data_IF_804304609674
#
_entry.id   IF_804304609674
#
_cell.length_a   1.000
_cell.length_b   1.000
_cell.length_c   1.000
_cell.angle_alpha   90.00
_cell.angle_beta   90.00
_cell.angle_gamma   90.00
#
_symmetry.space_group_name_H-M   'P 1'
#
loop_
_entity.id
_entity.type
_entity.pdbx_description
1 polymer ?
#
# COMPACT_ATOMS: atom_id res chain seq x y z
N UNK A 1 47.25 3.47 3.42
CA UNK A 1 48.48 4.33 2.70
C UNK A 1 47.59 5.68 2.91
N UNK A 2 48.12 6.62 3.04
CA UNK A 2 48.12 8.46 3.22
C UNK A 2 48.40 8.94 1.92
N UNK A 3 48.01 10.24 1.75
CA UNK A 3 48.56 11.58 0.77
C UNK A 3 48.27 12.56 1.15
N UNK A 4 48.80 13.98 1.43
CA UNK A 4 48.30 14.74 1.38
C UNK A 4 47.79 15.59 0.16
N UNK A 5 48.08 15.08 -0.91
CA UNK A 5 47.11 15.40 -2.40
C UNK A 5 46.66 14.43 -3.02
N UNK A 6 46.20 14.08 -4.59
CA UNK A 6 45.33 12.82 -5.20
C UNK A 6 46.51 11.96 -4.83
N UNK A 7 45.30 10.90 -4.63
CA UNK A 7 45.83 8.79 -4.59
C UNK A 7 45.30 8.74 -5.66
N UNK A 8 46.43 7.79 -6.63
CA UNK A 8 45.65 7.21 -7.49
C UNK A 8 46.38 6.00 -8.24
N UNK A 9 45.79 4.79 -8.09
CA UNK A 9 45.95 3.27 -8.58
C UNK A 9 45.11 2.96 -9.77
N UNK A 10 46.22 2.55 -10.61
CA UNK A 10 45.57 1.32 -11.88
C UNK A 10 46.30 0.38 -11.88
N UNK A 11 45.19 -1.00 -11.72
CA UNK A 11 45.45 -2.18 -11.94
C UNK A 11 44.87 -2.82 -13.22
N UNK A 12 46.17 -2.77 -14.19
CA UNK A 12 45.46 -3.22 -15.63
C UNK A 12 44.71 -4.50 -15.75
N UNK A 13 45.34 -5.61 -14.86
CA UNK A 13 44.22 -6.48 -14.46
C UNK A 13 44.34 -7.35 -12.81
N UNK A 14 43.17 -7.79 -12.22
CA UNK A 14 43.54 -8.42 -11.29
C UNK A 14 42.20 -7.58 -10.21
N UNK A 15 42.40 -7.49 -8.68
CA UNK A 15 41.64 -7.44 -7.49
C UNK A 15 42.40 -6.30 -6.70
N UNK A 16 41.75 -5.34 -6.56
CA UNK A 16 42.26 -4.41 -5.28
C UNK A 16 40.96 -5.05 -3.67
N UNK A 17 41.68 -5.25 -3.06
CA UNK A 17 41.30 -5.79 -1.74
C UNK A 17 41.89 -4.90 -0.79
N UNK A 18 40.73 -4.04 -0.09
CA UNK A 18 41.50 -3.23 0.81
C UNK A 18 40.90 -3.88 2.44
N UNK A 19 41.43 -4.28 3.57
CA UNK A 19 41.29 -3.95 5.02
C UNK A 19 41.77 -2.98 5.73
N UNK A 20 42.37 -1.95 5.05
CA UNK A 20 42.58 -1.18 6.21
C UNK A 20 42.11 0.66 5.48
N UNK A 21 43.11 1.27 5.71
CA UNK A 21 42.96 2.87 5.55
C UNK A 21 43.52 3.33 4.22
N UNK A 22 42.66 4.04 2.82
CA UNK A 22 43.27 4.65 2.03
C UNK A 22 42.89 6.24 2.27
N UNK A 23 43.76 7.13 2.32
CA UNK A 23 43.03 8.36 2.61
C UNK A 23 43.67 9.46 1.42
N UNK A 24 42.85 10.11 1.14
CA UNK A 24 43.66 10.93 0.02
C UNK A 24 43.07 12.74 0.33
N UNK A 25 44.42 13.69 0.51
CA UNK A 25 43.76 14.77 1.04
C UNK A 25 43.33 15.58 -0.67
N UNK A 26 43.43 14.96 -1.57
CA UNK A 26 42.63 15.12 -2.79
C UNK A 26 41.49 14.80 -3.45
N UNK A 27 42.18 14.27 -4.87
CA UNK A 27 41.26 12.69 -5.46
C UNK A 27 41.41 11.47 -5.04
N UNK A 28 40.82 10.45 -4.63
CA UNK A 28 41.31 9.07 -4.43
C UNK A 28 40.76 8.55 -5.90
N UNK A 29 41.62 7.99 -6.54
CA UNK A 29 40.93 7.21 -8.21
C UNK A 29 41.85 5.78 -8.26
N UNK A 30 40.75 4.94 -8.18
CA UNK A 30 41.31 3.30 -8.01
C UNK A 30 40.15 2.85 -9.56
N UNK A 31 41.01 2.31 -10.63
CA UNK A 31 41.41 1.40 -11.26
C UNK A 31 41.48 -0.19 -11.61
N UNK A 32 40.46 -1.05 -11.34
CA UNK A 32 41.00 -2.10 -11.10
C UNK A 32 39.63 -3.11 -11.53
N UNK A 33 39.76 -4.29 -12.03
CA UNK A 33 38.55 -5.43 -12.93
C UNK A 33 37.64 -5.70 -11.53
N UNK A 34 38.18 -5.48 -9.89
CA UNK A 34 37.35 -5.64 -9.37
C UNK A 34 38.04 -4.98 -7.72
N UNK A 35 37.03 -4.36 -7.21
CA UNK A 35 37.38 -3.27 -5.85
C UNK A 35 36.55 -4.15 -4.49
N UNK A 36 37.20 -4.51 -3.79
CA UNK A 36 36.56 -5.44 -2.58
C UNK A 36 37.35 -4.65 -1.45
N UNK A 37 36.57 -3.60 -0.47
CA UNK A 37 36.40 -2.76 0.51
C UNK A 37 35.89 -3.79 1.93
N UNK A 38 36.56 -4.49 2.33
CA UNK A 38 36.06 -5.66 3.35
C UNK A 38 35.35 -4.80 4.86
N UNK A 39 35.30 -5.37 6.07
CA UNK A 39 34.91 -4.75 6.73
C UNK A 39 35.70 -3.39 7.42
N UNK A 40 36.70 -3.57 7.68
CA UNK A 40 37.63 -2.74 8.71
C UNK A 40 38.17 -1.70 6.95
N UNK A 41 37.87 -2.06 6.24
CA UNK A 41 38.59 -1.10 4.91
C UNK A 41 37.60 0.54 4.74
N UNK A 42 38.75 1.15 4.51
CA UNK A 42 38.08 2.57 4.55
C UNK A 42 38.59 3.31 3.57
N UNK A 43 38.22 4.17 2.03
CA UNK A 43 38.48 4.43 1.27
C UNK A 43 37.90 6.17 1.37
N UNK A 44 38.83 6.77 1.52
CA UNK A 44 38.52 8.30 1.90
C UNK A 44 39.27 9.19 1.19
N UNK A 45 38.26 10.52 0.89
CA UNK A 45 39.17 11.26 -0.06
C UNK A 45 38.41 13.16 0.69
N UNK A 46 39.00 14.52 0.60
CA UNK A 46 38.29 15.25 0.81
C UNK A 46 37.64 15.77 -0.12
N UNK A 47 38.35 15.49 -1.88
CA UNK A 47 37.86 16.15 -2.68
C UNK A 47 36.72 14.90 -3.87
N UNK A 48 37.17 14.10 -4.85
CA UNK A 48 36.46 13.04 -5.15
C UNK A 48 37.24 11.99 -5.18
N UNK A 49 36.14 10.61 -4.99
CA UNK A 49 36.41 9.62 -4.36
C UNK A 49 35.89 8.30 -5.96
N UNK A 50 37.00 8.21 -6.80
CA UNK A 50 36.40 7.73 -8.39
C UNK A 50 36.56 6.20 -7.84
N UNK A 51 35.85 5.26 -8.53
CA UNK A 51 35.99 3.30 -8.33
C UNK A 51 35.48 3.75 -9.60
N UNK A 52 36.22 2.73 -10.36
CA UNK A 52 35.95 2.24 -11.61
C UNK A 52 36.56 0.94 -11.61
N UNK A 53 35.74 0.18 -12.42
CA UNK A 53 35.97 -1.09 -12.79
C UNK A 53 35.26 -1.51 -14.25
N UNK A 54 35.08 -0.48 -15.02
CA UNK A 54 34.70 -1.10 -16.43
C UNK A 54 35.71 -1.50 -17.31
N UNK A 55 36.66 -1.63 -16.97
CA UNK A 55 37.71 -2.63 -17.94
C UNK A 55 37.09 -4.09 -17.56
N UNK A 56 36.37 -4.82 -17.14
CA UNK A 56 36.16 -6.23 -16.63
C UNK A 56 34.32 -5.95 -17.39
N UNK A 57 34.05 -6.38 -18.11
CA UNK A 57 32.62 -6.77 -18.33
C UNK A 57 31.64 -7.46 -17.01
N UNK A 58 32.44 -7.95 -16.18
CA UNK A 58 31.70 -8.21 -15.08
C UNK A 58 31.85 -7.87 -13.63
N UNK A 59 32.99 -6.37 -14.14
CA UNK A 59 34.08 -5.78 -12.81
C UNK A 59 32.60 -5.39 -11.83
N UNK A 60 33.14 -5.94 -10.71
CA UNK A 60 32.64 -5.47 -9.66
C UNK A 60 33.56 -4.27 -8.70
N UNK A 61 32.26 -3.54 -7.76
CA UNK A 61 32.82 -2.85 -6.37
C UNK A 61 32.21 -3.42 -5.55
N UNK A 62 32.37 -4.18 -4.69
CA UNK A 62 31.92 -4.42 -3.06
C UNK A 62 32.50 -3.99 -1.74
N UNK A 63 31.05 -3.38 -1.39
CA UNK A 63 31.74 -2.64 -0.37
C UNK A 63 31.54 -3.02 1.12
N UNK A 64 31.84 -3.24 2.34
CA UNK A 64 31.53 -4.06 3.42
C UNK A 64 31.96 -2.58 4.65
N UNK A 65 32.58 -1.89 4.29
CA UNK A 65 33.60 -0.96 4.90
C UNK A 65 33.06 0.15 4.90
N UNK A 66 33.62 0.96 4.83
CA UNK A 66 33.49 2.79 4.31
C UNK A 66 33.82 3.12 3.48
N UNK A 67 33.22 4.10 2.37
CA UNK A 67 33.63 4.60 1.13
C UNK A 67 33.01 6.29 1.39
N UNK A 68 33.91 7.35 1.70
CA UNK A 68 33.64 8.54 1.45
C UNK A 68 34.32 9.55 0.92
N UNK A 69 33.66 10.43 0.49
CA UNK A 69 34.78 11.58 -0.38
C UNK A 69 33.20 12.68 -0.39
N UNK A 70 33.79 14.05 -1.00
CA UNK A 70 32.87 15.35 -0.79
C UNK A 70 32.02 14.73 -2.53
N UNK A 71 32.79 14.52 -3.34
CA UNK A 71 32.26 13.50 -4.07
C UNK A 71 32.58 11.85 -4.56
N UNK A 72 31.24 11.32 -4.34
CA UNK A 72 31.43 9.92 -4.39
C UNK A 72 31.14 9.05 -5.85
N UNK A 73 32.30 8.57 -6.85
CA UNK A 73 31.66 8.40 -8.42
C UNK A 73 32.04 6.72 -8.39
N UNK A 74 31.22 5.57 -8.92
CA UNK A 74 31.08 4.91 -8.95
C UNK A 74 30.98 4.18 -10.36
N UNK A 75 31.45 3.93 -11.02
CA UNK A 75 31.20 3.36 -12.93
C UNK A 75 31.90 1.32 -12.78
N UNK A 76 30.97 0.75 -12.33
CA UNK A 76 31.02 -0.62 -12.50
C UNK A 76 30.19 -1.50 -13.47
N UNK A 77 30.33 -2.44 -13.49
CA UNK A 77 28.77 -3.86 -13.71
C UNK A 77 27.95 -3.94 -12.80
N UNK A 78 28.90 -4.23 -11.69
CA UNK A 78 27.70 -4.33 -10.34
C UNK A 78 28.46 -4.14 -9.22
N UNK A 79 27.47 -3.41 -8.27
CA UNK A 79 27.76 -2.33 -7.26
C UNK A 79 26.96 -3.38 -6.32
N UNK A 80 27.84 -3.22 -5.21
CA UNK A 80 27.34 -4.44 -3.91
C UNK A 80 27.78 -3.33 -2.63
N UNK A 81 26.79 -2.94 -2.50
CA UNK A 81 26.43 -2.57 -0.97
C UNK A 81 26.20 -3.13 0.14
N UNK A 82 26.80 -3.78 1.11
CA UNK A 82 26.47 -5.00 1.99
C UNK A 82 27.11 -5.29 3.22
N UNK A 83 25.75 -5.40 4.25
CA UNK A 83 25.80 -5.54 5.54
C UNK A 83 26.38 -4.26 6.18
N UNK A 84 27.69 -4.48 6.96
CA UNK A 84 28.10 -2.79 7.16
C UNK A 84 28.39 -2.11 6.16
N UNK A 85 28.35 -2.25 5.14
CA UNK A 85 28.37 -1.42 3.90
C UNK A 85 28.42 0.27 4.08
N UNK A 86 29.04 1.31 3.88
CA UNK A 86 28.61 2.79 4.08
C UNK A 86 29.09 3.27 3.07
N UNK A 87 28.18 3.91 2.11
CA UNK A 87 28.71 4.95 0.75
C UNK A 87 28.59 5.98 0.86
N UNK A 88 29.24 7.20 1.66
CA UNK A 88 28.74 8.76 1.53
C UNK A 88 29.48 9.07 0.92
N UNK A 89 28.95 10.78 0.93
CA UNK A 89 29.26 11.78 -0.28
C UNK A 89 28.87 12.81 0.38
N UNK A 90 28.95 14.23 -0.26
CA UNK A 90 28.37 14.86 -0.64
C UNK A 90 27.12 15.08 -2.05
N UNK A 91 27.57 14.49 -2.93
CA UNK A 91 27.48 13.98 -4.25
C UNK A 91 27.68 12.64 -4.18
N UNK A 92 27.26 11.78 -4.41
CA UNK A 92 26.79 10.07 -5.09
C UNK A 92 26.56 10.20 -6.40
N UNK A 93 27.42 9.64 -7.43
CA UNK A 93 27.01 9.44 -8.67
C UNK A 93 27.80 7.98 -8.83
N UNK A 94 26.52 6.84 -9.65
CA UNK A 94 26.39 5.48 -9.43
C UNK A 94 26.01 5.11 -10.83
N UNK A 95 26.87 4.60 -11.86
CA UNK A 95 26.44 4.49 -13.15
C UNK A 95 27.28 2.99 -12.73
N UNK A 96 25.93 1.94 -13.04
CA UNK A 96 25.80 -0.06 -12.95
C UNK A 96 24.82 -0.40 -14.10
N UNK A 97 25.01 -1.94 -13.77
CA UNK A 97 24.34 -2.64 -14.46
C UNK A 97 23.31 -2.92 -13.57
N UNK A 98 24.23 -3.47 -12.65
CA UNK A 98 22.81 -3.82 -10.84
C UNK A 98 23.96 -3.31 -10.01
N UNK A 99 23.22 -3.05 -9.07
CA UNK A 99 22.72 -2.00 -7.90
C UNK A 99 22.33 -2.79 -7.19
N UNK A 100 23.22 -3.38 -6.13
CA UNK A 100 22.77 -4.16 -4.71
C UNK A 100 22.96 -2.98 -3.46
N UNK A 101 22.14 -2.97 -2.75
CA UNK A 101 22.26 -2.18 -1.17
C UNK A 101 21.57 -3.28 -0.06
N UNK A 102 22.09 -4.10 0.38
CA UNK A 102 21.68 -5.43 1.19
C UNK A 102 22.09 -5.24 2.57
N UNK A 103 21.06 -5.76 3.00
CA UNK A 103 21.55 -6.82 4.56
C UNK A 103 22.30 -7.68 4.17
N UNK A 104 22.99 -8.13 5.49
CA UNK A 104 23.96 -9.58 5.40
C UNK A 104 24.39 -9.62 6.79
N UNK A 105 24.46 -11.36 6.53
CA UNK A 105 24.58 -11.61 8.26
C UNK A 105 25.72 -12.16 8.51
N UNK A 106 26.51 -11.48 9.28
CA UNK A 106 27.80 -12.13 9.51
C UNK A 106 27.82 -12.15 10.92
N UNK A 107 28.70 -13.49 11.44
CA UNK A 107 28.53 -14.00 12.78
C UNK A 107 27.33 -13.71 13.66
N UNK A 108 26.27 -14.20 12.93
CA UNK A 108 24.88 -14.44 13.29
C UNK A 108 24.21 -12.59 13.33
N UNK A 109 24.87 -11.95 13.17
CA UNK A 109 24.16 -10.01 12.98
C UNK A 109 24.12 -10.13 11.77
N UNK A 110 22.84 -9.79 11.80
CA UNK A 110 22.11 -8.61 10.52
C UNK A 110 22.34 -7.31 10.42
N UNK A 111 22.93 -7.11 9.46
CA UNK A 111 23.39 -5.68 9.54
C UNK A 111 23.10 -5.05 7.90
N UNK A 112 22.43 -3.77 7.83
CA UNK A 112 21.48 -3.38 6.49
C UNK A 112 22.56 -2.39 6.13
N UNK A 113 23.16 -2.46 5.11
CA UNK A 113 23.95 -1.05 4.29
C UNK A 113 23.62 0.06 3.82
N UNK A 114 23.89 1.28 3.49
CA UNK A 114 23.55 2.61 3.54
C UNK A 114 24.17 3.46 2.22
N UNK A 115 23.68 3.73 1.36
CA UNK A 115 24.15 4.57 0.60
C UNK A 115 23.41 5.87 1.25
N UNK A 116 24.31 7.11 1.49
CA UNK A 116 23.65 8.43 1.91
C UNK A 116 24.15 9.92 1.25
N UNK A 117 23.44 10.66 0.78
CA UNK A 117 24.36 11.45 0.33
C UNK A 117 23.89 12.78 0.90
N UNK A 118 24.63 14.22 1.29
CA UNK A 118 24.12 15.05 1.81
C UNK A 118 23.76 16.29 1.64
N UNK A 119 24.15 16.10 -0.18
CA UNK A 119 23.54 17.10 -0.80
C UNK A 119 22.54 16.39 -2.13
N UNK A 120 23.53 15.62 -2.96
CA UNK A 120 22.63 14.72 -4.14
C UNK A 120 23.09 13.25 -4.03
N UNK A 121 21.97 12.48 -4.85
CA UNK A 121 21.76 11.14 -4.75
C UNK A 121 21.71 10.99 -6.35
N UNK A 122 22.59 10.25 -7.18
CA UNK A 122 22.53 10.25 -8.55
C UNK A 122 22.68 8.61 -8.74
N UNK A 123 21.44 7.84 -8.94
CA UNK A 123 21.67 6.18 -9.32
C UNK A 123 21.46 6.12 -11.23
N UNK A 124 22.24 5.89 -12.01
CA UNK A 124 22.22 5.53 -13.07
C UNK A 124 22.28 4.00 -13.33
N UNK A 125 21.57 2.88 -13.14
CA UNK A 125 21.46 1.51 -13.19
C UNK A 125 19.79 0.78 -13.15
N UNK A 126 20.28 0.05 -14.42
CA UNK A 126 19.16 -1.17 -14.98
C UNK A 126 18.25 -1.89 -13.93
N UNK A 127 19.49 -2.62 -13.01
CA UNK A 127 18.69 -3.64 -11.83
C UNK A 127 18.97 -2.82 -10.78
N UNK A 128 18.06 -2.39 -9.86
CA UNK A 128 18.68 -1.88 -8.51
C UNK A 128 17.38 -2.62 -7.50
N UNK A 129 18.64 -2.69 -6.70
CA UNK A 129 17.60 -4.08 -5.49
C UNK A 129 18.24 -3.37 -3.96
N UNK A 130 17.12 -2.62 -3.23
CA UNK A 130 17.28 -1.83 -1.89
C UNK A 130 16.20 -2.90 -0.72
N UNK A 131 17.24 -3.78 -0.08
CA UNK A 131 16.40 -4.65 0.65
C UNK A 131 17.10 -5.25 2.22
N UNK A 132 15.88 -5.10 2.89
CA UNK A 132 15.88 -5.72 4.32
C UNK A 132 16.55 -4.45 5.45
N UNK A 133 15.78 -3.65 5.53
CA UNK A 133 16.46 -1.88 6.43
C UNK A 133 17.51 -1.76 5.56
N UNK A 134 17.89 -1.85 4.37
CA UNK A 134 18.90 -1.00 3.97
C UNK A 134 18.61 0.27 3.19
N UNK A 135 19.53 1.50 3.38
CA UNK A 135 18.92 2.66 2.93
C UNK A 135 19.35 3.27 2.16
N UNK A 136 18.74 3.60 0.87
CA UNK A 136 19.00 5.02 -0.30
C UNK A 136 18.62 5.93 0.20
N UNK A 137 19.94 7.03 0.86
CA UNK A 137 19.24 8.43 1.09
C UNK A 137 19.92 9.43 0.80
N UNK A 138 19.37 10.29 0.10
CA UNK A 138 20.04 11.98 0.13
C UNK A 138 18.95 13.33 1.37
N UNK A 139 20.28 14.21 1.65
CA UNK A 139 19.47 15.01 2.77
C UNK A 139 19.10 16.54 1.38
N UNK A 140 19.25 15.98 0.19
CA UNK A 140 18.73 17.01 -0.99
C UNK A 140 18.10 16.17 -1.36
N UNK A 141 18.39 16.08 -2.97
CA UNK A 141 17.64 15.49 -4.00
C UNK A 141 18.16 13.96 -4.42
N UNK A 142 17.34 13.54 -4.63
CA UNK A 142 17.86 11.88 -4.99
C UNK A 142 16.88 11.96 -6.34
N UNK A 143 17.85 10.92 -7.25
CA UNK A 143 17.48 11.38 -8.30
C UNK A 143 18.09 9.42 -9.36
N UNK A 144 16.72 8.23 -9.44
CA UNK A 144 17.22 6.80 -9.86
C UNK A 144 16.74 7.15 -11.39
N UNK A 145 17.54 6.47 -11.84
CA UNK A 145 17.02 6.25 -13.91
C UNK A 145 18.28 4.98 -13.89
N UNK A 146 18.31 4.97 -15.20
CA UNK A 146 19.11 3.67 -16.32
C UNK A 146 20.25 3.75 -16.44
N UNK A 147 20.66 5.16 -16.37
CA UNK A 147 21.84 5.85 -16.50
C UNK A 147 21.80 7.37 -16.00
N UNK A 148 23.67 7.47 -16.18
CA UNK A 148 24.01 8.75 -16.19
C UNK A 148 24.02 9.85 -16.93
N UNK A 149 23.89 10.76 -16.87
CA UNK A 149 24.40 11.80 -18.03
C UNK A 149 25.85 12.05 -18.19
N UNK A 150 26.49 13.25 -18.71
CA UNK A 150 27.64 13.40 -18.65
C UNK A 150 28.05 14.11 -17.48
N UNK A 151 27.17 15.08 -16.90
CA UNK A 151 27.48 15.18 -15.74
C UNK A 151 27.08 14.99 -14.58
N UNK A 152 27.01 13.62 -14.39
CA UNK A 152 26.74 12.42 -13.43
C UNK A 152 25.15 12.47 -12.78
N UNK A 153 24.68 12.95 -13.78
CA UNK A 153 22.64 13.13 -13.23
C UNK A 153 22.24 11.73 -13.62
N UNK A 154 21.53 11.35 -12.63
CA UNK A 154 20.59 10.20 -13.26
C UNK A 154 19.35 10.97 -14.34
N UNK A 155 19.56 9.79 -15.47
CA UNK A 155 18.55 10.46 -16.36
C UNK A 155 16.95 9.88 -16.21
N UNK A 156 16.30 11.00 -15.72
CA UNK A 156 14.96 10.82 -15.26
C UNK A 156 14.17 11.55 -16.10
N UNK A 157 13.95 11.45 -17.70
CA UNK A 157 13.35 11.91 -18.44
C UNK A 157 12.35 10.74 -19.48
N UNK A 158 12.67 10.02 -18.91
CA UNK A 158 11.97 8.44 -19.36
C UNK A 158 12.79 8.42 -20.16
N UNK A 159 13.89 9.11 -21.52
CA UNK A 159 15.05 8.76 -22.10
C UNK A 159 15.57 7.33 -21.84
N UNK A 160 16.13 6.82 -20.34
CA UNK A 160 16.66 5.70 -20.43
C UNK A 160 16.53 5.35 -18.88
N UNK A 161 15.41 4.70 -18.75
CA UNK A 161 14.49 4.10 -17.28
C UNK A 161 15.40 3.05 -16.88
N UNK A 162 15.13 3.03 -15.58
CA UNK A 162 15.79 1.69 -14.85
C UNK A 162 14.83 0.80 -15.21
N UNK A 163 15.33 -0.84 -15.75
CA UNK A 163 14.35 -1.96 -15.81
C UNK A 163 13.80 -2.63 -14.76
N UNK A 164 14.45 -2.62 -13.49
CA UNK A 164 13.56 -2.51 -12.56
C UNK A 164 14.46 -2.07 -11.06
N UNK A 165 12.99 -1.16 -10.81
CA UNK A 165 13.72 -0.42 -8.67
C UNK A 165 13.25 -1.33 -7.72
N UNK A 166 13.77 -2.02 -6.94
CA UNK A 166 13.02 -3.21 -5.81
C UNK A 166 13.46 -2.78 -4.54
N UNK A 167 12.60 -2.12 -4.13
CA UNK A 167 12.22 -2.03 -2.58
C UNK A 167 11.82 -2.68 -1.88
N UNK A 168 12.51 -3.74 -0.92
CA UNK A 168 11.61 -4.78 -0.42
C UNK A 168 12.32 -4.52 1.20
N UNK A 169 11.09 -4.03 1.67
CA UNK A 169 11.25 -3.94 3.50
C UNK A 169 12.42 -2.86 3.47
N UNK A 170 12.49 -2.45 2.90
CA UNK A 170 13.97 -1.19 2.91
C UNK A 170 13.46 0.20 2.67
N UNK A 171 14.48 0.75 2.75
CA UNK A 171 13.91 2.85 3.02
C UNK A 171 15.08 3.18 1.26
N UNK A 172 14.12 4.24 0.71
CA UNK A 172 14.70 5.01 -0.39
C UNK A 172 13.85 5.80 0.37
N UNK A 173 15.02 7.11 0.84
CA UNK A 173 14.51 8.40 1.33
C UNK A 173 15.03 9.95 0.57
N UNK A 174 14.64 10.90 0.49
CA UNK A 174 15.05 12.22 0.08
C UNK A 174 14.47 13.04 1.02
N UNK A 175 15.12 14.41 1.19
CA UNK A 175 14.94 15.53 2.07
C UNK A 175 14.67 16.71 1.37
N UNK A 176 15.10 16.57 0.10
CA UNK A 176 14.52 17.45 -1.21
C UNK A 176 13.74 16.97 -2.46
N UNK A 177 13.76 17.19 -3.69
CA UNK A 177 13.34 16.50 -4.73
C UNK A 177 13.61 14.56 -4.90
N UNK A 178 12.23 14.12 -5.26
CA UNK A 178 13.24 12.28 -5.67
C UNK A 178 12.09 12.39 -7.14
N UNK A 179 12.71 12.27 -7.92
CA UNK A 179 12.70 11.31 -9.28
C UNK A 179 13.63 9.85 -9.44
N UNK A 180 12.63 9.52 -9.48
CA UNK A 180 12.46 7.33 -9.52
C UNK A 180 11.60 7.43 -11.11
N UNK A 181 12.58 7.16 -11.98
CA UNK A 181 12.60 6.60 -13.33
C UNK A 181 13.16 4.89 -13.63
N UNK A 182 12.26 4.49 -13.68
CA UNK A 182 11.82 2.64 -13.57
C UNK A 182 10.77 2.63 -14.33
N UNK A 183 10.94 1.09 -15.50
CA UNK A 183 9.95 0.52 -16.09
C UNK A 183 9.06 -0.30 -15.28
N UNK A 184 9.70 -0.80 -14.01
CA UNK A 184 9.04 -1.67 -12.85
C UNK A 184 9.61 -0.93 -11.66
N UNK A 185 8.84 -0.23 -10.63
CA UNK A 185 9.50 -0.09 -9.29
C UNK A 185 7.79 -0.97 -8.70
N UNK A 186 8.80 -1.92 -7.72
CA UNK A 186 8.07 -2.78 -6.81
C UNK A 186 8.43 -2.08 -5.38
N UNK A 187 7.66 -1.67 -3.95
CA UNK A 187 8.02 -1.55 -3.08
C UNK A 187 7.22 -2.69 -2.47
N UNK A 188 7.52 -3.40 -1.81
CA UNK A 188 7.27 -4.58 -0.93
C UNK A 188 7.28 -4.82 0.09
N UNK A 189 6.50 -5.85 0.30
CA UNK A 189 6.71 -5.66 3.02
C UNK A 189 6.98 -7.35 1.87
N UNK A 190 7.91 -7.44 2.81
CA UNK A 190 8.38 -8.89 2.60
C UNK A 190 8.23 -9.55 3.69
N UNK A 191 7.75 -8.74 4.83
CA UNK A 191 7.45 -9.38 6.27
C UNK A 191 5.74 -9.23 6.47
N UNK A 192 4.77 -9.15 5.55
CA UNK A 192 3.35 -9.48 5.77
C UNK A 192 3.00 -10.69 6.42
N UNK A 193 2.35 -10.54 7.36
CA UNK A 193 1.88 -11.70 8.03
C UNK A 193 0.55 -11.59 8.62
N UNK A 194 -0.40 -12.48 9.26
CA UNK A 194 -1.78 -12.78 9.19
C UNK A 194 -1.75 -13.84 9.53
N UNK A 195 -3.12 -13.41 11.12
CA UNK A 195 -3.41 -14.61 11.78
C UNK A 195 -4.83 -14.72 11.56
N UNK A 196 -5.59 -15.38 11.97
CA UNK A 196 -7.10 -16.08 12.62
C UNK A 196 -7.28 -15.56 14.28
N UNK A 197 -7.64 -14.40 14.35
CA UNK A 197 -8.00 -14.03 16.17
C UNK A 197 -9.52 -14.36 16.12
N UNK A 198 -10.18 -15.10 17.05
CA UNK A 198 -10.83 -15.07 17.61
C UNK A 198 -11.64 -13.61 18.15
N UNK A 199 -12.46 -13.40 17.95
CA UNK A 199 -13.48 -12.26 17.72
C UNK A 199 -14.83 -12.14 18.86
N UNK A 200 -15.57 -13.61 18.59
CA UNK A 200 -16.51 -13.71 18.99
C UNK A 200 -16.46 -15.72 19.64
N UNK A 201 -16.62 -15.75 20.85
CA UNK A 201 -16.37 -17.04 21.70
C UNK A 201 -16.98 -18.19 21.30
N UNK A 202 -16.56 -19.25 22.16
CA UNK A 202 -17.62 -20.62 21.87
C UNK A 202 -19.09 -20.65 22.52
N UNK A 203 -19.76 -19.88 21.90
CA UNK A 203 -21.15 -19.50 22.12
C UNK A 203 -22.15 -20.95 21.58
N UNK A 204 -23.10 -21.22 22.34
CA UNK A 204 -23.81 -22.67 21.92
C UNK A 204 -25.19 -21.33 21.41
N UNK A 205 -25.14 -21.65 20.35
CA UNK A 205 -26.80 -21.52 19.41
C UNK A 205 -27.71 -22.41 19.72
N UNK A 206 -29.04 -22.09 20.04
CA UNK A 206 -29.56 -23.36 20.00
C UNK A 206 -30.52 -23.50 18.99
N UNK A 207 -31.23 -24.30 18.02
CA UNK A 207 -31.94 -23.99 16.68
C UNK A 207 -33.01 -25.23 17.37
N UNK A 208 -34.57 -24.88 16.83
CA UNK A 208 -34.99 -25.52 16.71
C UNK A 208 -35.33 -26.02 15.18
N UNK A 209 -36.18 -27.16 14.90
CA UNK A 209 -36.92 -27.45 13.26
C UNK A 209 -38.38 -28.05 13.94
N UNK A 210 -39.76 -27.33 14.05
CA UNK A 210 -41.09 -27.58 14.04
C UNK A 210 -41.33 -28.44 12.89
N UNK A 211 -42.06 -29.76 13.42
CA UNK A 211 -42.17 -30.49 12.90
C UNK A 211 -42.96 -30.55 11.91
N UNK A 212 -42.83 -30.89 10.32
CA UNK A 212 -43.28 -30.67 9.11
C UNK A 212 -42.77 -29.38 8.69
N UNK A 213 -41.95 -28.49 9.28
CA UNK A 213 -41.15 -27.24 8.55
C UNK A 213 -39.76 -27.79 8.14
N UNK A 214 -39.17 -27.26 7.15
CA UNK A 214 -38.25 -27.24 6.48
C UNK A 214 -36.74 -26.04 7.39
N UNK A 215 -37.79 -25.40 8.12
CA UNK A 215 -36.90 -24.00 9.09
C UNK A 215 -36.15 -24.24 9.65
N UNK A 216 -34.73 -23.93 10.09
CA UNK A 216 -34.49 -23.99 11.74
C UNK A 216 -34.31 -22.98 12.22
N UNK A 217 -35.06 -22.63 13.01
CA UNK A 217 -35.08 -21.05 13.74
C UNK A 217 -34.35 -21.12 15.25
N UNK A 218 -33.88 -20.10 15.47
CA UNK A 218 -32.75 -19.73 16.47
C UNK A 218 -34.12 -19.94 18.00
N UNK A 219 -33.17 -20.40 18.98
CA UNK A 219 -34.84 -20.27 20.21
C UNK A 219 -34.92 -18.33 20.71
N UNK A 220 -33.17 -17.58 20.48
CA UNK A 220 -33.30 -16.39 20.42
C UNK A 220 -35.24 -15.61 19.93
N UNK A 221 -35.38 -15.91 18.94
CA UNK A 221 -36.65 -16.14 17.75
C UNK A 221 -37.87 -16.64 18.55
N UNK A 222 -37.66 -17.34 19.76
CA UNK A 222 -38.68 -17.65 20.21
C UNK A 222 -39.35 -17.11 21.67
N UNK A 223 -40.42 -17.47 22.24
CA UNK A 223 -40.97 -17.12 23.13
C UNK A 223 -41.12 -18.50 24.00
N UNK A 224 -41.29 -18.76 25.15
CA UNK A 224 -41.16 -20.00 26.04
C UNK A 224 -42.74 -19.68 26.33
N UNK A 225 -44.09 -20.67 26.62
CA UNK A 225 -45.10 -20.97 27.08
C UNK A 225 -45.62 -21.85 28.03
N UNK A 226 -45.85 -22.04 28.95
CA UNK A 226 -46.05 -22.85 29.66
C UNK A 226 -47.88 -23.28 29.58
N UNK A 227 -48.68 -24.74 29.79
CA UNK A 227 -50.12 -24.69 29.37
C UNK A 227 -50.51 -26.46 30.56
N UNK A 228 -50.90 -26.34 31.57
CA UNK A 228 -51.00 -27.55 32.65
C UNK A 228 -49.77 -28.07 32.98
N UNK A 229 -49.09 -28.91 32.84
CA UNK A 229 -48.10 -29.71 32.83
C UNK A 229 -46.76 -29.65 31.72
N UNK A 230 -47.45 -28.95 30.60
CA UNK A 230 -46.82 -28.89 29.30
C UNK A 230 -46.23 -27.78 29.31
N UNK A 231 -44.99 -27.17 28.04
CA UNK A 231 -44.23 -26.29 27.57
C UNK A 231 -44.02 -26.02 26.21
N UNK A 232 -44.23 -25.21 25.50
CA UNK A 232 -43.85 -24.98 24.37
C UNK A 232 -43.30 -24.03 23.54
N UNK A 233 -43.05 -23.29 22.53
CA UNK A 233 -42.46 -22.34 21.84
C UNK A 233 -43.65 -21.55 21.37
N UNK A 234 -43.59 -20.14 20.88
CA UNK A 234 -44.19 -19.45 20.09
C UNK A 234 -43.21 -18.20 19.65
N UNK A 235 -43.49 -18.14 18.37
CA UNK A 235 -42.61 -17.09 17.38
C UNK A 235 -42.18 -15.58 18.10
N UNK A 236 -41.52 -15.12 18.14
CA UNK A 236 -41.66 -13.65 17.78
C UNK A 236 -41.99 -13.22 16.84
N UNK A 237 -42.73 -11.90 17.05
CA UNK A 237 -43.50 -11.29 15.31
C UNK A 237 -42.27 -10.25 14.65
N UNK A 238 -41.21 -9.93 15.78
CA UNK A 238 -40.17 -9.29 14.96
C UNK A 238 -39.04 -9.66 15.32
N UNK A 239 -38.55 -11.09 14.71
CA UNK A 239 -37.53 -12.14 14.94
C UNK A 239 -35.94 -11.15 14.64
N UNK A 240 -35.17 -11.44 15.07
CA UNK A 240 -33.83 -11.44 14.63
C UNK A 240 -33.48 -12.09 13.91
N UNK A 241 -33.11 -12.77 12.91
CA UNK A 241 -32.39 -13.67 12.01
C UNK A 241 -30.78 -13.80 12.55
N UNK A 242 -30.69 -14.89 13.33
CA UNK A 242 -29.32 -15.33 13.80
C UNK A 242 -28.62 -15.68 12.19
N UNK A 243 -27.47 -15.20 12.10
CA UNK A 243 -26.76 -15.57 10.61
C UNK A 243 -27.29 -17.21 10.37
N UNK A 244 -27.13 -18.46 11.02
CA UNK A 244 -27.36 -19.44 10.77
C UNK A 244 -28.67 -19.86 10.79
N UNK A 245 -30.10 -18.66 11.00
CA UNK A 245 -31.18 -19.25 10.89
C UNK A 245 -31.39 -18.93 9.63
N UNK A 246 -32.22 -19.63 8.20
CA UNK A 246 -32.74 -19.81 7.09
C UNK A 246 -33.90 -19.32 7.32
N UNK A 247 -34.52 -17.76 7.45
CA UNK A 247 -35.51 -17.57 7.39
C UNK A 247 -36.41 -17.89 5.82
N UNK A 248 -37.84 -18.73 6.17
CA UNK A 248 -38.66 -19.33 4.87
C UNK A 248 -39.78 -18.97 4.79
N UNK A 249 -40.28 -18.44 3.52
CA UNK A 249 -41.92 -17.49 3.34
C UNK A 249 -42.82 -18.69 3.66
N UNK A 250 -43.75 -18.54 4.12
CA UNK A 250 -44.59 -19.41 4.37
C UNK A 250 -44.89 -20.13 6.18
N UNK A 251 -43.13 -20.37 6.53
CA UNK A 251 -43.05 -21.38 7.88
C UNK A 251 -42.55 -20.25 8.93
N UNK A 252 -41.73 -19.29 8.76
CA UNK A 252 -41.01 -18.46 9.51
C UNK A 252 -41.18 -17.09 9.55
N UNK A 253 -41.55 -15.93 10.54
CA UNK A 253 -41.44 -14.63 10.32
C UNK A 253 -40.38 -14.65 9.89
N UNK A 254 -40.09 -13.60 9.23
CA UNK A 254 -39.00 -12.77 8.43
C UNK A 254 -38.51 -11.35 8.73
N UNK A 255 -37.50 -10.54 8.84
CA UNK A 255 -37.11 -9.24 9.08
C UNK A 255 -37.83 -8.69 8.12
N UNK A 256 -38.24 -7.37 8.45
CA UNK A 256 -38.58 -5.75 8.18
C UNK A 256 -37.56 -5.46 7.50
N UNK A 257 -38.02 -4.46 6.70
CA UNK A 257 -37.06 -4.38 5.92
C UNK A 257 -36.19 -3.07 5.76
N UNK A 258 -34.65 -3.92 5.67
CA UNK A 258 -33.83 -2.32 6.55
C UNK A 258 -33.24 -2.37 8.03
N UNK A 259 -34.19 -3.58 8.51
CA UNK A 259 -33.63 -3.90 10.04
C UNK A 259 -31.83 -4.08 10.13
N UNK A 260 -32.09 -2.91 11.77
CA UNK A 260 -30.56 -3.44 11.90
C UNK A 260 -30.24 -3.48 13.54
N UNK A 261 -29.29 -4.25 13.64
CA UNK A 261 -29.13 -4.64 14.97
C UNK A 261 -27.62 -4.11 15.50
N UNK A 262 -27.95 -3.24 16.52
CA UNK A 262 -27.10 -2.53 16.97
C UNK A 262 -26.16 -2.87 18.23
N UNK A 263 -25.04 -3.15 18.47
CA UNK A 263 -24.05 -3.40 19.94
C UNK A 263 -24.32 -2.01 20.93
N UNK A 264 -24.68 -0.66 20.64
CA UNK A 264 -24.93 0.42 21.52
C UNK A 264 -26.11 1.08 20.61
N UNK A 265 -27.53 1.02 21.19
CA UNK A 265 -28.68 1.59 20.75
C UNK A 265 -28.34 3.24 20.71
N UNK A 266 -27.05 3.90 21.35
CA UNK A 266 -26.78 5.02 21.24
C UNK A 266 -25.47 5.61 20.30
N UNK A 267 -25.18 4.86 19.61
CA UNK A 267 -23.94 4.76 19.03
C UNK A 267 -24.24 3.75 16.99
N UNK A 268 -25.01 4.49 15.97
CA UNK A 268 -25.32 4.23 14.84
C UNK A 268 -24.12 3.56 14.38
N UNK A 269 -22.76 3.76 14.58
CA UNK A 269 -21.23 3.48 14.31
C UNK A 269 -21.68 1.48 14.35
N UNK A 270 -22.42 1.29 15.45
CA UNK A 270 -22.25 -0.05 15.90
C UNK A 270 -23.04 -1.12 15.48
N UNK A 271 -24.58 -0.16 15.06
CA UNK A 271 -25.11 -0.61 14.28
C UNK A 271 -25.03 -1.79 12.82
N UNK A 272 -25.39 -2.95 12.59
CA UNK A 272 -25.09 -4.10 11.50
C UNK A 272 -26.77 -4.06 11.10
N UNK A 273 -26.35 -4.23 9.74
CA UNK A 273 -27.89 -4.67 8.96
C UNK A 273 -28.43 -6.13 9.06
N UNK A 274 -29.16 -6.59 9.75
CA UNK A 274 -30.17 -7.89 9.80
C UNK A 274 -29.95 -8.65 8.86
N UNK A 275 -29.44 -9.67 9.05
CA UNK A 275 -29.06 -10.74 7.75
C UNK A 275 -30.83 -10.91 7.00
N UNK A 276 -30.81 -10.61 5.51
CA UNK A 276 -31.63 -10.96 4.57
C UNK A 276 -33.06 -9.66 4.62
N UNK A 277 -32.84 -8.82 5.56
CA UNK A 277 -33.57 -7.15 5.22
C UNK A 277 -33.55 -6.30 3.85
N UNK A 278 -32.60 -6.60 3.50
CA UNK A 278 -32.14 -6.08 2.08
C UNK A 278 -33.00 -6.02 1.07
N UNK A 279 -33.81 -7.16 1.02
CA UNK A 279 -34.75 -7.31 0.05
C UNK A 279 -34.70 -6.84 -1.84
N UNK A 280 -33.18 -7.57 -2.13
CA UNK A 280 -32.81 -6.87 -3.65
C UNK A 280 -33.95 -7.26 -4.74
N UNK A 281 -33.90 -6.75 -5.71
CA UNK A 281 -35.02 -6.75 -6.58
C UNK A 281 -35.29 -8.33 -7.49
N UNK A 282 -33.96 -9.72 -6.93
CA UNK A 282 -34.61 -10.58 -7.14
C UNK A 282 -35.08 -11.21 -6.02
N UNK A 283 -34.92 -10.45 -4.99
CA UNK A 283 -35.89 -11.54 -3.76
C UNK A 283 -37.42 -12.25 -4.08
N UNK A 284 -37.41 -13.63 -3.39
CA UNK A 284 -38.63 -13.89 -3.41
C UNK A 284 -39.79 -13.62 -3.06
N UNK A 285 -39.70 -12.72 -2.12
CA UNK A 285 -40.62 -11.77 -1.01
C UNK A 285 -41.78 -11.30 -2.27
N UNK A 286 -40.95 -10.25 -3.31
CA UNK A 286 -41.76 -9.49 -3.88
C UNK A 286 -42.86 -10.59 -4.67
N UNK A 287 -42.54 -11.82 -5.00
CA UNK A 287 -43.45 -12.52 -5.92
C UNK A 287 -44.73 -13.37 -5.21
N UNK A 288 -44.17 -13.23 -3.87
CA UNK A 288 -44.72 -14.24 -2.53
C UNK A 288 -45.70 -12.98 -2.36
N UNK A 289 -45.43 -12.03 -1.91
CA UNK A 289 -46.34 -10.63 -1.57
C UNK A 289 -47.43 -10.23 -2.50
N UNK A 290 -47.39 -10.51 -4.33
CA UNK A 290 -47.45 -10.10 -5.13
C UNK A 290 -47.47 -8.69 -5.51
N UNK A 291 -46.16 -8.20 -5.32
CA UNK A 291 -45.99 -6.97 -5.30
C UNK A 291 -44.85 -7.22 -6.81
N UNK A 292 -44.96 -6.41 -7.56
CA UNK A 292 -43.82 -5.98 -8.92
C UNK A 292 -42.58 -5.39 -7.72
N UNK A 293 -41.10 -6.42 -8.05
CA UNK A 293 -39.90 -6.30 -7.68
C UNK A 293 -39.43 -4.70 -8.22
N UNK A 294 -38.50 -4.41 -7.72
CA UNK A 294 -37.94 -2.76 -8.14
C UNK A 294 -37.23 -2.73 -8.89
N UNK A 295 -36.66 -1.93 -9.94
CA UNK A 295 -35.95 -2.13 -11.02
C UNK A 295 -34.18 -2.53 -10.38
N UNK A 296 -33.39 -2.92 -10.85
CA UNK A 296 -32.01 -3.31 -10.48
C UNK A 296 -31.45 -1.99 -9.96
N UNK A 297 -30.85 -2.18 -8.51
CA UNK A 297 -30.08 -1.09 -8.06
C UNK A 297 -29.04 -0.25 -8.86
N UNK A 298 -29.21 0.93 -9.21
CA UNK A 298 -27.78 1.50 -9.29
C UNK A 298 -26.55 0.79 -9.09
N UNK A 299 -25.18 1.02 -9.96
CA UNK A 299 -24.13 0.29 -9.58
C UNK A 299 -23.15 1.67 -9.49
N UNK A 300 -22.29 1.69 -8.41
CA UNK A 300 -21.55 2.49 -7.96
C UNK A 300 -20.06 2.76 -9.33
N UNK A 301 -19.62 3.57 -9.53
CA UNK A 301 -18.83 3.49 -10.61
C UNK A 301 -17.23 2.83 -10.48
N UNK A 302 -16.33 2.27 -11.22
CA UNK A 302 -15.25 1.60 -10.72
C UNK A 302 -13.67 2.62 -11.01
N UNK A 303 -14.18 3.64 -11.04
CA UNK A 303 -12.99 4.87 -11.37
C UNK A 303 -12.39 4.78 -9.75
N UNK A 304 -11.26 4.96 -9.84
CA UNK A 304 -9.60 5.36 -8.97
C UNK A 304 -9.90 7.02 -8.92
N UNK A 305 -9.84 7.35 -7.82
CA UNK A 305 -9.67 9.07 -7.46
C UNK A 305 -8.18 9.20 -7.91
N UNK A 306 -8.35 10.42 -8.66
CA UNK A 306 -6.90 11.07 -9.40
C UNK A 306 -5.94 11.77 -8.80
N UNK A 307 -4.80 11.57 -8.42
CA UNK A 307 -4.14 12.32 -7.02
C UNK A 307 -3.62 13.41 -8.23
N UNK A 308 -4.03 14.61 -6.93
CA UNK A 308 -2.97 16.31 -7.71
C UNK A 308 -1.35 15.66 -8.21
N UNK A 309 -1.14 16.15 -9.41
CA UNK A 309 0.32 16.81 -9.52
C UNK A 309 0.83 18.04 -8.38
N UNK A 310 2.21 17.37 -8.14
CA UNK A 310 2.91 18.75 -7.23
C UNK A 310 3.76 19.68 -8.21
N UNK A 311 3.29 20.60 -7.48
CA UNK A 311 3.86 22.36 -8.23
C UNK A 311 5.28 21.94 -8.09
N UNK A 312 5.95 22.84 -9.16
CA UNK A 312 7.39 23.07 -8.87
C UNK A 312 8.30 23.97 -7.53
N UNK A 313 8.89 23.45 -7.05
CA UNK A 313 9.73 24.68 -6.20
C UNK A 313 9.88 26.12 -6.84
N UNK A 314 9.33 26.87 -5.60
CA UNK A 314 8.98 28.60 -6.10
C UNK A 314 10.44 29.08 -5.96
N UNK A 315 11.92 28.32 -5.65
CA UNK A 315 13.17 28.69 -5.39
C UNK A 315 13.74 28.67 -6.73
N UNK A 316 12.73 27.77 -7.82
CA UNK A 316 13.65 28.45 -9.18
C UNK A 316 12.42 28.96 -10.07
N UNK A 317 11.67 30.08 -9.71
CA UNK A 317 11.01 31.36 -10.18
C UNK A 317 12.06 32.29 -9.36
N UNK A 318 12.52 32.29 -8.54
CA UNK A 318 13.57 33.31 -8.26
C UNK A 318 15.14 33.81 -8.98
N UNK A 319 15.27 32.16 -9.60
CA UNK A 319 16.57 32.68 -10.71
C UNK A 319 16.25 32.69 -11.73
N UNK A 320 14.96 33.36 -12.29
CA UNK A 320 14.44 33.69 -13.35
C UNK A 320 14.29 35.65 -13.35
N UNK A 321 14.69 36.48 -12.13
CA UNK A 321 14.35 37.25 -11.71
C UNK A 321 15.96 38.20 -11.78
N UNK A 322 16.03 39.39 -12.62
CA UNK A 322 17.51 40.37 -13.23
C UNK A 322 18.27 40.78 -12.50
N UNK A 323 19.10 40.15 -11.51
CA UNK A 323 20.02 40.77 -11.07
C UNK A 323 21.07 39.85 -10.43
N UNK A 324 21.78 39.95 -9.21
CA UNK A 324 22.84 39.02 -9.27
C UNK A 324 22.12 37.47 -8.72
N UNK A 325 21.32 37.52 -8.74
CA UNK A 325 20.95 35.44 -8.37
C UNK A 325 20.24 35.01 -9.80
N UNK A 326 20.33 35.78 -10.98
CA UNK A 326 20.13 35.40 -12.44
C UNK A 326 20.47 34.07 -12.88
N UNK A 327 19.81 33.32 -12.92
CA UNK A 327 20.79 32.16 -13.57
C UNK A 327 19.59 31.27 -14.30
N UNK A 328 20.31 31.33 -16.35
CA UNK A 328 19.81 31.28 -17.34
C UNK A 328 19.23 30.02 -17.19
N UNK A 329 19.96 28.98 -16.92
CA UNK A 329 19.74 27.22 -16.93
C UNK A 329 18.70 27.05 -15.92
N UNK A 330 18.74 27.57 -14.63
CA UNK A 330 17.96 27.19 -13.29
C UNK A 330 16.39 27.75 -13.78
N UNK A 331 16.29 28.95 -14.60
CA UNK A 331 15.23 29.72 -14.98
C UNK A 331 14.73 29.09 -16.26
N UNK A 332 15.14 28.14 -17.14
CA UNK A 332 14.92 27.79 -18.17
C UNK A 332 13.89 25.68 -17.44
N UNK A 333 15.22 25.69 -16.73
CA UNK A 333 14.78 24.21 -16.17
C UNK A 333 13.61 24.51 -15.11
N UNK A 334 13.05 25.67 -14.34
CA UNK A 334 11.68 25.68 -13.72
C UNK A 334 10.59 25.97 -14.79
N UNK A 335 11.02 26.71 -16.02
CA UNK A 335 9.76 26.77 -16.69
C UNK A 335 9.64 25.86 -16.98
N UNK A 336 10.54 24.99 -17.61
CA UNK A 336 10.23 23.34 -17.94
C UNK A 336 9.18 22.98 -17.24
N UNK A 337 9.70 22.79 -15.77
CA UNK A 337 9.04 21.91 -14.73
C UNK A 337 7.68 22.64 -14.54
N UNK A 338 7.40 24.46 -14.79
CA UNK A 338 6.12 24.95 -14.95
C UNK A 338 5.33 24.10 -15.77
N UNK A 339 5.91 24.51 -17.34
CA UNK A 339 4.95 23.84 -18.17
C UNK A 339 4.37 22.13 -18.37
N UNK A 340 5.59 21.54 -17.44
CA UNK A 340 4.93 20.11 -16.93
C UNK A 340 4.02 19.85 -16.44
N UNK A 341 4.09 20.90 -14.95
CA UNK A 341 3.05 20.42 -13.96
C UNK A 341 1.64 21.31 -14.58
N UNK A 342 2.01 22.61 -15.27
CA UNK A 342 0.45 22.87 -16.11
C UNK A 342 -0.37 21.85 -16.95
N UNK A 343 0.82 21.41 -17.60
CA UNK A 343 0.03 19.94 -18.59
C UNK A 343 -0.36 18.86 -17.73
N UNK A 344 0.32 18.16 -16.39
CA UNK A 344 -0.10 17.81 -16.01
C UNK A 344 -1.66 17.89 -14.27
N UNK A 345 -1.36 18.97 -14.30
CA UNK A 345 -2.94 19.86 -14.00
C UNK A 345 -4.19 19.97 -14.59
N UNK A 346 -3.91 20.30 -15.94
CA UNK A 346 -4.69 20.13 -16.71
C UNK A 346 -5.17 18.46 -16.69
N UNK A 347 -4.22 17.55 -17.38
CA UNK A 347 -5.31 16.27 -17.08
C UNK A 347 -5.50 15.89 -15.62
N UNK A 348 -4.86 15.86 -14.60
CA UNK A 348 -5.91 15.91 -13.36
C UNK A 348 -7.03 16.48 -13.58
N UNK A 349 -7.03 17.74 -13.73
CA UNK A 349 -8.45 18.65 -13.39
C UNK A 349 -9.62 17.48 -14.39
N UNK A 350 -9.23 16.96 -15.89
CA UNK A 350 -10.33 16.09 -16.69
C UNK A 350 -10.41 14.62 -15.73
N UNK A 351 -9.58 14.34 -15.83
CA UNK A 351 -9.79 12.97 -15.04
C UNK A 351 -10.46 13.15 -13.28
N UNK A 352 -10.45 14.30 -12.47
CA UNK A 352 -11.12 15.06 -11.15
C UNK A 352 -12.51 15.08 -11.95
N UNK A 353 -12.76 15.97 -12.73
CA UNK A 353 -13.89 15.99 -13.19
C UNK A 353 -14.93 14.79 -13.44
N UNK A 354 -14.22 13.97 -14.73
CA UNK A 354 -14.90 12.72 -15.30
C UNK A 354 -15.23 11.78 -14.12
N UNK A 355 -14.08 11.96 -12.61
CA UNK A 355 -14.37 11.08 -11.36
C UNK A 355 -16.06 11.58 -10.51
N UNK A 356 -15.68 13.17 -10.44
CA UNK A 356 -16.60 13.65 -10.02
C UNK A 356 -18.13 13.56 -10.46
N UNK A 357 -17.86 14.22 -11.47
CA UNK A 357 -19.32 13.86 -12.62
C UNK A 357 -19.71 12.34 -12.40
N UNK A 358 -18.96 11.21 -12.72
CA UNK A 358 -19.39 9.73 -12.53
C UNK A 358 -20.41 9.25 -11.00
N UNK A 359 -19.34 10.30 -10.53
CA UNK A 359 -19.87 9.68 -9.17
C UNK A 359 -21.25 10.81 -8.46
N UNK A 360 -21.05 11.69 -8.80
CA UNK A 360 -22.93 12.74 -8.60
C UNK A 360 -23.65 11.90 -9.29
N UNK A 361 -23.45 11.98 -10.85
CA UNK A 361 -24.36 11.18 -11.65
C UNK A 361 -24.74 9.80 -10.57
N UNK A 362 -24.23 9.10 -10.11
CA UNK A 362 -24.50 8.08 -9.36
C UNK A 362 -25.38 7.98 -8.00
N UNK A 363 -24.72 9.03 -7.48
CA UNK A 363 -25.65 9.55 -6.63
C UNK A 363 -27.22 10.36 -6.60
N UNK A 364 -27.22 10.90 -8.04
CA UNK A 364 -28.25 11.34 -8.05
C UNK A 364 -29.47 10.03 -8.86
N UNK A 365 -28.99 9.16 -9.51
CA UNK A 365 -29.11 7.54 -10.21
C UNK A 365 -30.00 6.93 -8.90
N UNK A 366 -29.09 6.93 -7.36
CA UNK A 366 -29.35 6.19 -6.54
C UNK A 366 -30.56 7.07 -5.24
N UNK A 367 -30.31 8.47 -5.68
CA UNK A 367 -31.52 9.45 -5.25
C UNK A 367 -33.13 9.27 -5.71
N UNK A 368 -33.10 9.46 -7.04
CA UNK A 368 -33.88 8.59 -7.95
C UNK A 368 -34.39 7.71 -7.63
N UNK A 369 -33.65 6.89 -7.51
CA UNK A 369 -34.14 5.16 -7.23
C UNK A 369 -34.79 4.74 -5.79
N UNK A 370 -34.02 5.73 -4.74
CA UNK A 370 -34.54 5.67 -3.78
C UNK A 370 -35.92 6.27 -3.32
N UNK A 371 -35.93 7.53 -4.07
CA UNK A 371 -37.09 7.92 -3.78
C UNK A 371 -38.74 7.63 -4.79
N UNK A 372 -37.79 6.42 -5.93
CA UNK A 372 -38.89 6.07 -6.70
C UNK A 372 -39.47 4.51 -6.17
N UNK A 373 -38.69 4.22 -5.38
CA UNK A 373 -39.08 2.95 -4.42
C UNK A 373 -39.49 2.99 -2.78
N UNK A 374 -39.38 4.06 -2.32
CA UNK A 374 -39.17 4.25 -0.96
C UNK A 374 -40.57 3.79 -0.73
N UNK A 375 -41.83 4.32 -1.52
CA UNK A 375 -43.47 3.85 -0.78
C UNK A 375 -43.48 1.72 -1.48
N UNK A 376 -42.74 1.38 -2.39
CA UNK A 376 -42.78 0.01 -2.34
C UNK A 376 -42.36 -0.65 -1.48
N UNK A 377 -41.25 -0.08 -0.57
CA UNK A 377 -40.43 -1.02 0.10
C UNK A 377 -41.18 -0.60 1.64
N UNK A 378 -42.22 0.56 1.55
CA UNK A 378 -42.73 1.02 2.75
C UNK A 378 -43.82 -0.01 2.99
N UNK A 379 -44.57 -0.55 1.65
CA UNK A 379 -45.66 -0.98 0.96
C UNK A 379 -45.08 -2.59 1.55
N UNK A 380 -44.18 -2.93 1.10
CA UNK A 380 -43.56 -4.55 1.15
C UNK A 380 -43.58 -5.01 2.66
N UNK A 381 -42.78 -3.79 3.80
CA UNK A 381 -42.68 -3.84 5.27
C UNK A 381 -44.01 -3.74 6.03
N UNK A 382 -44.92 -2.78 5.45
CA UNK A 382 -46.30 -3.00 6.03
C UNK A 382 -47.57 -4.42 5.39
N UNK A 383 -46.83 -5.43 4.27
CA UNK A 383 -46.83 -6.91 4.13
C UNK A 383 -46.59 -7.95 4.89
N UNK A 384 -45.15 -7.78 5.09
CA UNK A 384 -44.34 -8.57 6.11
C UNK A 384 -44.84 -8.18 7.39
N UNK A 385 -44.72 -7.01 8.14
CA UNK A 385 -45.57 -6.66 9.30
C UNK A 385 -46.89 -7.55 9.46
N UNK A 386 -47.97 -7.66 8.57
CA UNK A 386 -49.39 -8.01 8.90
C UNK A 386 -49.05 -9.89 8.43
N UNK A 387 -47.85 -10.22 7.73
CA UNK A 387 -47.67 -12.03 7.80
C UNK A 387 -46.92 -12.01 8.74
N UNK A 388 -46.24 -11.56 9.40
CA UNK A 388 -45.40 -11.80 10.55
C UNK A 388 -46.37 -11.83 11.74
N UNK A 389 -47.24 -11.07 11.92
CA UNK A 389 -48.47 -11.00 13.07
C UNK A 389 -49.48 -12.39 13.00
N UNK A 390 -49.03 -13.35 11.95
CA UNK A 390 -49.90 -14.33 11.98
C UNK A 390 -49.03 -15.43 12.73
N UNK A 391 -48.08 -15.51 12.46
CA UNK A 391 -47.36 -16.49 14.03
C UNK A 391 -47.38 -16.21 15.29
N UNK A 392 -47.57 -15.00 15.49
CA UNK A 392 -47.93 -14.48 17.01
C UNK A 392 -48.47 -15.82 17.73
N UNK A 393 -49.58 -16.36 17.34
CA UNK A 393 -50.14 -17.48 17.71
C UNK A 393 -49.97 -18.84 17.62
N UNK A 394 -49.23 -19.01 16.56
CA UNK A 394 -48.85 -20.17 16.28
C UNK A 394 -47.69 -21.07 17.20
N UNK A 395 -48.71 -22.09 18.11
CA UNK A 395 -47.88 -22.83 19.05
C UNK A 395 -46.76 -23.73 18.87
N UNK A 396 -45.62 -24.35 18.89
CA UNK A 396 -44.33 -25.06 18.11
C UNK A 396 -44.89 -25.98 19.35
N UNK A 397 -45.29 -27.15 19.38
CA UNK A 397 -45.34 -28.62 20.86
C UNK A 397 -44.72 -29.15 20.27
N UNK A 398 -43.94 -29.97 19.23
CA UNK A 398 -42.92 -30.62 18.54
C UNK A 398 -42.24 -30.30 17.76
N UNK A 399 -40.80 -30.08 18.07
CA UNK A 399 -39.78 -30.05 17.22
C UNK A 399 -38.52 -31.43 17.48
N UNK A 400 -37.53 -31.02 16.81
CA UNK A 400 -36.15 -30.75 16.66
C UNK A 400 -35.10 -30.31 16.99
N UNK A 401 -34.70 -30.40 18.03
CA UNK A 401 -33.60 -29.67 18.41
C UNK A 401 -31.94 -29.58 18.28
N UNK A 402 -31.25 -28.80 18.07
CA UNK A 402 -29.56 -28.44 17.58
C UNK A 402 -29.04 -27.79 17.98
N UNK A 403 -27.62 -28.03 19.07
CA UNK A 403 -27.11 -27.54 19.61
C UNK A 403 -26.14 -27.27 19.03
N UNK A 404 -25.85 -26.01 18.22
CA UNK A 404 -24.46 -25.74 17.43
C UNK A 404 -23.48 -24.69 17.83
N UNK A 405 -22.12 -25.16 18.84
CA UNK A 405 -20.99 -24.48 18.75
C UNK A 405 -20.65 -23.23 17.56
N UNK A 406 -20.79 -21.96 18.04
CA UNK A 406 -20.24 -20.91 17.15
C UNK A 406 -18.73 -20.22 17.82
N UNK A 407 -17.81 -20.27 16.68
CA UNK A 407 -16.50 -19.47 17.25
C UNK A 407 -16.66 -18.44 15.99
N UNK A 408 -15.90 -16.80 16.05
CA UNK A 408 -16.02 -16.06 15.40
C UNK A 408 -14.77 -16.13 15.11
N UNK A 409 -14.35 -15.68 13.56
CA UNK A 409 -12.60 -15.71 13.68
C UNK A 409 -12.43 -14.22 12.76
N UNK A 410 -11.75 -13.66 13.07
CA UNK A 410 -11.15 -12.28 12.26
C UNK A 410 -9.50 -12.24 11.80
N UNK A 411 -9.11 -11.89 10.84
CA UNK A 411 -8.13 -11.85 9.89
C UNK A 411 -7.44 -10.36 11.01
N UNK A 412 -5.64 -10.73 11.78
CA UNK A 412 -5.31 -9.92 12.42
C UNK A 412 -3.77 -10.13 11.67
N UNK A 413 -3.36 -8.44 11.51
CA UNK A 413 -2.11 -8.89 11.27
C UNK A 413 -0.88 -8.84 12.02
N UNK A 414 0.05 -9.42 11.67
CA UNK A 414 1.15 -10.00 13.39
C UNK A 414 2.31 -9.48 12.55
N UNK A 415 3.04 -9.26 11.81
CA UNK A 415 3.81 -8.64 11.36
C UNK A 415 3.67 -7.76 9.86
N UNK A 416 4.37 -6.76 9.87
CA UNK A 416 4.36 -5.85 8.86
C UNK A 416 5.73 -5.03 9.12
N UNK A 417 6.30 -5.20 7.76
CA UNK A 417 7.95 -4.26 7.93
C UNK A 417 7.35 -3.84 6.19
N UNK A 418 6.85 -2.88 5.69
CA UNK A 418 6.66 -2.27 4.04
C UNK A 418 8.19 -1.72 3.91
N UNK A 419 8.22 -1.90 2.33
CA UNK A 419 9.78 -0.87 1.92
C UNK A 419 8.70 0.67 1.69
N UNK A 420 9.87 1.90 2.03
CA UNK A 420 9.19 3.22 2.13
C UNK A 420 9.96 3.84 0.95
N UNK A 421 9.47 4.50 0.33
CA UNK A 421 9.49 5.27 -0.65
C UNK A 421 9.16 7.16 -0.77
N UNK A 422 9.49 8.02 0.13
CA UNK A 422 9.00 9.22 -0.03
C UNK A 422 10.32 10.14 0.10
N UNK A 423 9.54 11.08 -0.92
CA UNK A 423 10.00 12.87 -0.28
C UNK A 423 9.86 13.25 0.89
N UNK A 424 10.79 13.29 2.21
CA UNK A 424 10.38 14.39 3.35
C UNK A 424 9.59 15.60 2.76
N UNK A 425 7.99 15.47 2.92
CA UNK A 425 7.67 17.26 3.01
C UNK A 425 7.82 17.71 4.37
N UNK A 426 9.10 18.47 4.40
CA UNK A 426 9.15 19.61 5.10
C UNK A 426 8.16 20.80 5.27
#
# INVERSE_FOLDING_TARGET
>A
MRAGGDLSLQLHDGQFSNAGQWQAGQNLSLHAEHINNQVSGELLSLGTTTLDTRQNSLGAVTNRGLIDGADTRISSYNVNNLGTGRLYGDRIAIAAHTLSNAEEVLEGQTTAATIAARERLDIGAQYIINREGALLFSAGELAIGGALDANYRAIVDGSANAITLNNNSATIESLGNMALAADTLRNTNEHFEITLGVIDGPRTITLIRPSGSSARIPTSNLRTYRWSRAWGYRYLTDPDPEPLAVTVLGQTPIPGVGDVTCTDIDDDDTCTRVPGADYPHTDPAWAYFGLTPPAPEPIPPTLSAPVAPQAPDESGADSCEAGAGFDQSACDAHQQAQATYDQALAAYQIEQTAYTDAWAQYEADNDAWDGTYEVLYDTLDDKITAYNRQFAGRNITRWTQYNIKRTEHESQVTSSAPGRSSPVVT
#
